data_IF_712810030747
#
_entry.id   IF_712810030747
#
_cell.length_a   1.000
_cell.length_b   1.000
_cell.length_c   1.000
_cell.angle_alpha   90.00
_cell.angle_beta   90.00
_cell.angle_gamma   90.00
#
_symmetry.space_group_name_H-M   'P 1'
#
loop_
_entity.id
_entity.type
_entity.pdbx_description
1 polymer ?
#
# COMPACT_ATOMS: atom_id res chain seq x y z
N UNK A 1 3.15 6.49 -16.12
CA UNK A 1 1.95 6.93 -15.31
C UNK A 1 2.64 6.98 -13.68
N UNK A 2 3.43 5.53 -12.94
CA UNK A 2 4.23 5.31 -12.05
C UNK A 2 4.55 6.60 -11.45
N UNK A 3 5.52 7.33 -11.82
CA UNK A 3 6.44 8.44 -11.32
C UNK A 3 5.41 9.64 -11.15
N UNK A 4 4.60 9.65 -11.68
CA UNK A 4 3.77 10.95 -11.48
C UNK A 4 2.56 10.65 -10.32
N UNK A 5 2.09 9.41 -10.26
CA UNK A 5 1.38 8.96 -8.97
C UNK A 5 2.32 9.07 -7.78
N UNK A 6 3.59 8.60 -8.16
CA UNK A 6 4.51 8.87 -6.91
C UNK A 6 4.76 10.19 -6.67
N UNK A 7 5.10 11.06 -7.03
CA UNK A 7 5.08 12.72 -7.07
C UNK A 7 3.56 13.37 -6.38
N UNK A 8 2.82 12.97 -6.62
CA UNK A 8 1.64 13.48 -6.01
C UNK A 8 1.30 12.76 -4.89
N UNK A 9 1.70 11.39 -4.44
CA UNK A 9 1.89 10.88 -2.97
C UNK A 9 2.61 11.60 -2.10
N UNK A 10 3.94 11.96 -2.61
CA UNK A 10 4.66 12.36 -2.01
C UNK A 10 4.48 13.79 -1.63
N UNK A 11 4.44 14.96 -2.74
CA UNK A 11 3.30 16.24 -2.19
C UNK A 11 2.31 16.54 -1.42
N UNK A 12 1.16 14.99 -1.19
CA UNK A 12 0.19 14.63 -0.31
C UNK A 12 1.21 14.53 1.47
N UNK A 13 2.12 13.96 0.87
CA UNK A 13 2.83 13.26 2.28
C UNK A 13 3.53 14.53 3.07
N UNK A 14 3.97 15.45 2.29
CA UNK A 14 4.94 17.16 2.63
C UNK A 14 4.18 17.32 3.31
N UNK A 15 2.67 18.08 2.55
CA UNK A 15 1.60 18.61 3.51
C UNK A 15 0.95 18.16 4.44
N UNK A 16 1.16 16.64 4.59
CA UNK A 16 0.60 16.02 6.40
C UNK A 16 1.71 16.11 6.62
N UNK A 17 3.14 16.41 6.75
CA UNK A 17 4.29 16.48 7.76
C UNK A 17 5.04 14.70 7.88
N UNK A 18 4.04 14.06 7.01
CA UNK A 18 4.32 12.65 6.90
C UNK A 18 5.61 11.93 6.25
N UNK A 19 6.11 11.04 6.53
CA UNK A 19 7.42 10.56 5.95
C UNK A 19 6.97 8.74 5.51
N UNK A 20 6.84 8.50 4.01
CA UNK A 20 6.08 7.33 3.97
C UNK A 20 6.76 6.54 2.61
N UNK A 21 6.61 5.58 2.58
CA UNK A 21 6.45 4.31 1.19
C UNK A 21 5.55 4.72 0.64
N UNK A 22 5.64 5.09 -0.57
CA UNK A 22 4.85 4.61 -1.76
C UNK A 22 5.18 3.36 -2.72
N UNK A 23 4.28 2.60 -2.87
CA UNK A 23 4.71 1.19 -4.00
C UNK A 23 3.42 1.92 -4.88
N UNK A 24 3.51 1.25 -6.25
CA UNK A 24 3.26 1.20 -7.35
C UNK A 24 3.16 -0.44 -7.50
N UNK A 25 2.39 -1.06 -7.86
CA UNK A 25 2.24 -2.22 -8.99
C UNK A 25 1.55 -2.41 -9.87
N UNK A 26 1.68 -3.13 -10.68
CA UNK A 26 0.72 -3.31 -12.26
C UNK A 26 -0.45 -4.54 -11.58
N UNK A 27 -1.44 -4.68 -12.86
CA UNK A 27 -2.83 -5.35 -12.14
C UNK A 27 -2.26 -7.00 -11.72
N UNK A 28 -1.35 -7.14 -12.06
CA UNK A 28 -0.77 -9.18 -11.46
C UNK A 28 -0.13 -8.66 -10.26
N UNK A 29 0.00 -7.66 -9.37
CA UNK A 29 0.56 -7.12 -8.18
C UNK A 29 1.97 -6.92 -8.33
N UNK A 30 2.91 -7.32 -9.03
CA UNK A 30 4.10 -6.69 -9.22
C UNK A 30 4.52 -5.44 -9.48
N UNK A 31 5.61 -5.02 -8.84
CA UNK A 31 5.91 -4.00 -8.26
C UNK A 31 6.88 -3.48 -9.67
N UNK A 32 6.26 -1.99 -9.92
CA UNK A 32 6.86 -1.40 -11.12
C UNK A 32 7.75 -0.35 -10.57
N UNK A 33 7.48 0.19 -9.24
CA UNK A 33 7.93 1.80 -8.82
C UNK A 33 8.21 1.52 -7.12
N UNK A 34 9.24 1.44 -6.20
CA UNK A 34 9.39 1.84 -4.65
C UNK A 34 9.86 3.23 -4.71
N UNK A 35 8.87 3.76 -3.66
CA UNK A 35 9.86 5.17 -3.50
C UNK A 35 10.07 5.09 -1.42
N UNK A 36 10.90 5.08 -1.18
CA UNK A 36 10.84 5.68 0.45
C UNK A 36 11.73 6.66 0.86
N UNK A 37 10.68 7.78 1.72
CA UNK A 37 11.11 8.94 1.87
C UNK A 37 12.37 8.92 3.10
N UNK A 38 12.68 10.06 2.81
CA UNK A 38 13.85 10.25 4.08
C UNK A 38 13.43 9.79 5.65
N UNK A 39 13.67 9.20 6.75
CA UNK A 39 13.50 9.04 7.88
C UNK A 39 11.95 8.40 7.75
N UNK A 40 11.72 7.75 6.99
CA UNK A 40 10.42 6.82 7.18
C UNK A 40 10.71 5.29 7.45
N UNK A 41 10.00 4.85 8.24
CA UNK A 41 10.29 3.46 8.79
C UNK A 41 10.41 2.15 7.88
N UNK A 42 11.57 1.65 7.98
CA UNK A 42 12.06 0.54 7.03
C UNK A 42 11.11 -0.41 7.14
N UNK A 43 10.13 -0.88 8.33
CA UNK A 43 9.42 -1.65 7.70
C UNK A 43 8.26 -1.58 6.56
N UNK A 44 8.05 -0.29 7.10
CA UNK A 44 7.09 0.69 6.14
C UNK A 44 7.02 -0.01 4.19
N UNK A 45 8.28 -0.66 3.89
CA UNK A 45 8.68 -0.88 2.74
C UNK A 45 8.07 -2.21 2.41
N UNK A 46 7.84 -3.44 2.80
CA UNK A 46 6.97 -4.75 2.82
C UNK A 46 5.77 -4.35 2.70
N UNK A 47 5.28 -3.02 4.13
CA UNK A 47 4.29 -3.03 4.32
C UNK A 47 3.38 -2.32 2.75
N UNK A 48 3.79 -1.28 2.37
CA UNK A 48 4.01 -0.80 1.39
C UNK A 48 3.22 -1.23 -0.33
N UNK A 49 4.30 -1.94 -0.17
CA UNK A 49 4.44 -3.59 -0.95
C UNK A 49 3.07 -4.34 -1.08
N UNK A 50 2.64 -4.75 0.08
CA UNK A 50 1.74 -5.77 0.23
C UNK A 50 0.12 -5.21 0.43
N UNK A 51 0.34 -3.58 0.86
CA UNK A 51 -0.78 -2.71 0.48
C UNK A 51 -1.19 -2.74 -1.04
N UNK A 52 -0.59 -2.43 -1.32
CA UNK A 52 0.03 -1.94 -3.18
C UNK A 52 -1.08 -3.57 -3.82
N UNK A 53 -0.43 -4.25 -3.33
CA UNK A 53 -0.36 -5.86 -3.99
C UNK A 53 -2.02 -6.49 -3.37
N UNK A 54 -2.55 -6.36 -2.75
CA UNK A 54 -3.96 -6.73 -2.29
C UNK A 54 -4.87 -5.43 -3.04
N UNK A 55 -4.44 -4.41 -2.87
CA UNK A 55 -5.46 -3.17 -3.97
C UNK A 55 -5.28 -3.91 -5.42
N UNK A 56 -4.44 -4.26 -5.79
CA UNK A 56 -4.34 -4.52 -7.42
C UNK A 56 -5.03 -6.07 -7.79
N UNK A 57 -4.69 -6.89 -6.92
CA UNK A 57 -5.34 -8.14 -6.91
C UNK A 57 -6.33 -8.28 -6.28
N UNK A 58 -7.03 -7.64 -5.48
CA UNK A 58 -9.22 -7.74 -4.86
C UNK A 58 -9.34 -6.81 -5.39
N UNK A 59 -9.27 -5.39 -6.75
CA UNK A 59 -9.35 -4.27 -6.82
C UNK A 59 -10.41 -3.36 -5.80
N UNK A 60 -9.85 -3.40 -4.64
CA UNK A 60 -10.42 -2.56 -3.71
C UNK A 60 -9.47 -2.25 -2.36
N UNK A 61 -9.71 -0.96 -2.20
CA UNK A 61 -8.65 -0.78 -1.13
C UNK A 61 -8.53 -1.70 -0.12
N UNK A 62 -6.62 -1.82 0.06
CA UNK A 62 -6.29 -3.04 1.66
C UNK A 62 -7.44 -2.74 2.64
N UNK A 63 -7.36 -1.51 3.24
CA UNK A 63 -8.59 -1.29 4.42
C UNK A 63 -9.99 -1.95 4.46
N UNK A 64 -10.31 -2.69 3.17
CA UNK A 64 -11.95 -3.24 3.48
C UNK A 64 -10.95 -4.82 4.16
N UNK A 65 -10.09 -5.14 3.78
CA UNK A 65 -9.76 -6.58 4.77
C UNK A 65 -9.01 -6.15 6.06
N UNK A 66 -8.98 -5.03 6.86
CA UNK A 66 -7.99 -4.61 7.72
C UNK A 66 -9.86 -4.37 8.51
N UNK A 67 -10.92 -3.88 7.91
CA UNK A 67 -12.02 -3.31 8.70
C UNK A 67 -12.61 -4.94 8.57
N UNK A 68 -13.09 -5.84 7.20
CA UNK A 68 -13.44 -7.26 8.19
C UNK A 68 -12.59 -7.67 9.14
N UNK A 69 -11.67 -7.37 9.38
CA UNK A 69 -11.22 -8.57 10.64
C UNK A 69 -11.39 -7.65 11.83
N UNK A 70 -11.44 -6.44 12.22
CA UNK A 70 -12.14 -5.29 13.22
C UNK A 70 -13.65 -5.95 13.34
N UNK A 71 -13.96 -6.03 12.39
CA UNK A 71 -15.51 -5.91 12.62
C UNK A 71 -15.62 -7.76 12.97
N UNK A 72 -14.86 -8.79 13.23
CA UNK A 72 -15.33 -10.35 13.49
C UNK A 72 -14.70 -11.00 12.57
N UNK A 73 -14.71 -10.78 11.12
CA UNK A 73 -14.69 -11.50 10.11
C UNK A 73 -12.90 -11.87 9.86
N UNK A 74 -12.99 -12.71 10.94
CA UNK A 74 -11.41 -13.49 11.47
C UNK A 74 -10.83 -14.00 10.11
N UNK A 75 -11.67 -15.17 9.17
CA UNK A 75 -11.38 -15.56 8.09
C UNK A 75 -10.84 -14.70 6.97
N UNK A 76 -10.94 -13.67 7.06
CA UNK A 76 -9.98 -12.19 6.33
C UNK A 76 -8.42 -12.88 6.25
N UNK A 77 -8.31 -13.06 7.71
CA UNK A 77 -6.61 -13.62 7.58
C UNK A 77 -6.27 -14.75 6.90
N UNK A 78 -7.05 -15.32 6.43
CA UNK A 78 -6.92 -16.77 5.57
C UNK A 78 -6.45 -16.48 4.16
N UNK A 79 -7.03 -15.55 3.78
CA UNK A 79 -7.16 -14.97 2.41
C UNK A 79 -5.86 -14.99 1.70
N UNK A 80 -5.63 -15.69 0.87
CA UNK A 80 -4.12 -15.54 -0.05
C UNK A 80 -4.05 -14.44 -0.40
N UNK A 81 -2.80 -13.59 -0.17
CA UNK A 81 -2.67 -12.45 -0.32
C UNK A 81 -3.07 -10.64 -0.04
N UNK A 82 -4.59 -11.41 0.97
CA UNK A 82 -5.11 -10.00 1.29
C UNK A 82 -4.14 -9.27 2.68
#
# INVERSE_FOLDING_TARGET
>A
MAKKLVAAAEGEAKKRGATVVIAVVDDGGQLILLERLDDTQVASVEVAIGKARTAAIFRRPSKVFEDQVKNGRVAALALPGA
#
